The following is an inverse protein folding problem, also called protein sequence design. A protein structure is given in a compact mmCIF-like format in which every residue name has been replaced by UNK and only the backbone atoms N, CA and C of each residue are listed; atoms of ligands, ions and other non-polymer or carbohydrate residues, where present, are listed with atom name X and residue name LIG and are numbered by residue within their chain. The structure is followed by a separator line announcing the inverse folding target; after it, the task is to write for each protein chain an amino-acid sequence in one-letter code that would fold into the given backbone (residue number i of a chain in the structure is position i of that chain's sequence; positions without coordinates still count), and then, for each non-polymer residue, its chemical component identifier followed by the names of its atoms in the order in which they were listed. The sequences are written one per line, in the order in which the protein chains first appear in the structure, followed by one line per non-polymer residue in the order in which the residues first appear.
data_IF_785089753345
#
_entry.id   IF_785089753345
#
_cell.length_a   1.000
_cell.length_b   1.000
_cell.length_c   1.000
_cell.angle_alpha   90.00
_cell.angle_beta   90.00
_cell.angle_gamma   90.00
#
_symmetry.space_group_name_H-M   'P 1'
#
loop_
_entity.id
_entity.type
_entity.pdbx_description
1 polymer ?
#
# COMPACT_ATOMS: atom_id res chain seq x y z
N UNK A 1 -24.86 14.35 8.91
CA UNK A 1 -23.91 13.61 8.46
C UNK A 1 -22.89 12.63 9.15
N UNK A 2 -23.21 11.52 9.81
CA UNK A 2 -22.17 11.23 10.65
C UNK A 2 -21.40 10.84 10.12
N UNK A 3 -19.93 11.47 10.35
CA UNK A 3 -18.36 10.89 9.10
C UNK A 3 -18.51 9.50 10.51
N UNK A 4 -18.60 8.24 10.03
CA UNK A 4 -18.01 7.32 10.69
C UNK A 4 -16.76 7.07 10.62
N UNK A 5 -16.16 7.50 11.82
CA UNK A 5 -14.73 7.06 11.83
C UNK A 5 -14.67 6.23 11.88
N UNK A 6 -14.08 5.77 10.48
CA UNK A 6 -13.71 4.73 10.21
C UNK A 6 -13.06 3.74 11.07
N UNK A 7 -13.23 2.67 11.68
CA UNK A 7 -11.99 1.78 12.85
C UNK A 7 -10.55 2.18 12.21
N UNK A 8 -9.82 2.73 13.01
CA UNK A 8 -8.58 2.45 12.87
C UNK A 8 -8.20 0.89 12.64
N UNK A 9 -8.22 0.33 11.32
CA UNK A 9 -7.71 -0.81 10.52
C UNK A 9 -5.92 -0.96 10.25
N UNK A 10 -5.58 -1.05 11.87
CA UNK A 10 -3.98 -0.85 12.08
C UNK A 10 -3.56 -2.15 10.93
N UNK A 11 -4.13 -2.77 10.38
CA UNK A 11 -3.32 -3.56 9.06
C UNK A 11 -2.80 -3.27 7.82
N UNK A 12 -2.88 -2.22 7.34
CA UNK A 12 -2.42 -1.29 6.33
C UNK A 12 -1.51 -0.73 6.83
N UNK A 13 -1.01 0.01 7.77
CA UNK A 13 -0.31 0.47 8.30
C UNK A 13 0.86 -0.28 8.69
N UNK A 14 2.08 -0.08 7.85
CA UNK A 14 3.39 -0.54 8.75
C UNK A 14 3.65 -0.69 10.14
N UNK A 15 3.54 -2.17 10.60
CA UNK A 15 3.96 -1.69 12.19
C UNK A 15 5.40 -1.35 12.47
N UNK A 16 6.11 -1.68 11.79
CA UNK A 16 7.58 -1.21 11.37
C UNK A 16 8.07 -1.09 9.84
N UNK A 17 9.22 -0.06 9.35
CA UNK A 17 10.11 -0.27 8.22
C UNK A 17 11.00 -1.05 8.40
N UNK A 18 11.28 -2.22 9.63
CA UNK A 18 12.27 -3.09 9.06
C UNK A 18 11.29 -3.91 8.68
N UNK A 19 12.01 -4.76 7.32
CA UNK A 19 11.75 -5.82 6.34
C UNK A 19 10.38 -5.43 5.84
N UNK A 20 10.04 -4.33 5.66
CA UNK A 20 8.76 -3.64 4.88
C UNK A 20 9.36 -4.40 3.47
N UNK A 21 8.13 -4.13 2.35
CA UNK A 21 8.09 -4.77 0.91
C UNK A 21 6.60 -3.79 0.93
N UNK A 22 7.07 -3.96 -0.44
CA UNK A 22 6.33 -3.24 -1.33
C UNK A 22 5.23 -4.69 -2.43
N UNK A 23 3.75 -4.19 -2.50
CA UNK A 23 3.39 -5.11 -3.19
C UNK A 23 3.76 -4.97 -4.63
N UNK A 24 3.84 -6.26 -5.37
CA UNK A 24 4.48 -5.58 -6.80
C UNK A 24 3.43 -5.26 -7.99
N UNK A 25 2.35 -5.49 -7.69
CA UNK A 25 0.85 -5.16 -8.46
C UNK A 25 0.53 -3.71 -7.89
N UNK A 26 0.12 -3.03 -7.10
CA UNK A 26 -0.44 -2.35 -6.35
C UNK A 26 0.74 -1.20 -5.25
N UNK A 27 1.96 -1.29 -5.15
CA UNK A 27 3.24 -0.71 -4.43
C UNK A 27 2.75 -0.56 -2.87
N UNK A 28 0.90 -1.39 -2.36
CA UNK A 28 0.90 -0.62 -1.30
C UNK A 28 2.12 -1.28 -0.23
N UNK A 29 2.58 -0.45 0.83
CA UNK A 29 3.71 -1.15 1.79
C UNK A 29 3.29 -1.18 2.97
N UNK A 30 4.02 -2.52 3.35
CA UNK A 30 3.31 -3.02 4.94
C UNK A 30 4.54 -4.33 5.24
N UNK A 31 4.51 -4.59 6.60
CA UNK A 31 5.52 -5.46 6.57
C UNK A 31 5.58 -7.23 6.37
N UNK A 32 6.49 -7.93 6.27
CA UNK A 32 6.36 -9.30 5.62
C UNK A 32 4.75 -10.11 6.10
N UNK A 33 5.16 -9.67 7.73
CA UNK A 33 3.88 -10.32 8.58
C UNK A 33 2.79 -9.90 8.63
N UNK A 34 2.70 -8.56 8.04
CA UNK A 34 1.00 -7.81 7.74
C UNK A 34 0.66 -8.46 6.01
N UNK A 35 1.49 -8.66 5.33
CA UNK A 35 1.35 -9.28 4.19
C UNK A 35 0.87 -10.75 4.11
N UNK A 36 1.95 -11.98 4.84
CA UNK A 36 1.41 -13.02 5.17
C UNK A 36 -0.45 -13.57 6.04
N UNK A 37 -0.43 -12.30 6.63
CA UNK A 37 -1.50 -12.11 7.69
C UNK A 37 -2.44 -11.72 7.33
N UNK A 38 -2.67 -10.99 6.56
CA UNK A 38 -3.96 -10.25 5.89
C UNK A 38 -4.18 -9.67 4.66
N UNK A 39 -2.67 -10.41 3.93
CA UNK A 39 -2.60 -10.06 2.39
C UNK A 39 -2.64 -8.59 2.05
N UNK A 40 -3.08 -8.38 0.43
CA UNK A 40 -3.22 -6.84 -0.10
C UNK A 40 -4.42 -6.80 -0.14
N UNK A 41 -4.93 -5.06 0.82
CA UNK A 41 -6.11 -4.67 0.73
C UNK A 41 -6.59 -4.32 -0.89
N UNK A 42 -5.55 -4.04 -1.67
CA UNK A 42 -5.88 -3.86 -2.90
C UNK A 42 -6.01 -4.55 -4.35
N UNK A 43 -5.03 -6.05 -4.26
CA UNK A 43 -5.33 -6.98 -5.07
C UNK A 43 -5.80 -8.84 -4.22
N UNK A 44 -5.83 -8.89 -3.10
CA UNK A 44 -6.59 -9.95 -2.38
C UNK A 44 -5.57 -11.12 -2.50
N UNK A 45 -3.92 -11.06 -2.75
CA UNK A 45 -3.04 -11.74 -2.63
C UNK A 45 -2.31 -11.53 -1.44
N UNK A 46 -2.13 -13.18 -1.04
CA UNK A 46 -1.25 -13.13 0.41
C UNK A 46 -0.38 -13.62 0.11
N UNK A 47 0.36 -14.24 -0.92
CA UNK A 47 1.59 -14.92 -1.57
C UNK A 47 2.87 -13.75 -1.32
N UNK A 48 4.02 -14.03 -0.50
CA UNK A 48 4.90 -13.83 -0.12
C UNK A 48 5.55 -13.34 -1.68
N UNK A 49 5.17 -14.11 -2.29
CA UNK A 49 6.09 -14.14 -3.94
C UNK A 49 5.55 -12.90 -4.59
N UNK A 50 4.29 -12.09 -4.38
CA UNK A 50 3.86 -11.09 -4.63
C UNK A 50 3.99 -9.37 -3.97
N UNK A 51 5.28 -9.27 -3.18
CA UNK A 51 5.72 -8.15 -2.86
C UNK A 51 7.91 -8.12 -3.18
N UNK A 52 8.04 -7.07 -3.01
CA UNK A 52 9.82 -6.58 -3.17
C UNK A 52 10.09 -6.14 -2.09
N UNK A 53 11.41 -6.18 -2.05
CA UNK A 53 12.22 -5.39 -0.93
C UNK A 53 12.49 -4.71 -1.79
N UNK A 54 12.75 -4.52 -3.12
CA UNK A 54 13.67 -3.12 -3.62
C UNK A 54 12.54 -2.51 -4.26
N UNK A 55 12.32 -1.55 -3.11
CA UNK A 55 11.65 -0.52 -3.75
C UNK A 55 11.88 0.93 -2.93
N UNK A 56 11.49 2.33 -3.28
CA UNK A 56 12.27 3.36 -3.16
C UNK A 56 11.28 4.66 -2.92
N UNK A 57 11.19 4.88 -1.62
CA UNK A 57 10.77 6.08 -1.83
C UNK A 57 9.16 5.52 -1.32
N UNK A 58 8.52 6.71 -0.04
CA UNK A 58 7.02 5.98 0.49
C UNK A 58 6.44 7.27 0.39
N UNK A 59 4.88 7.27 -0.13
CA UNK A 59 3.95 8.03 0.47
C UNK A 59 2.92 7.61 1.09
N UNK A 60 2.67 8.36 1.79
CA UNK A 60 1.26 8.42 2.80
C UNK A 60 -0.12 8.78 2.16
N UNK A 61 -1.02 8.12 1.37
CA UNK A 61 -2.29 8.27 0.44
C UNK A 61 -3.53 8.07 1.54
N UNK A 62 -3.88 9.43 1.87
CA UNK A 62 -5.06 9.67 3.35
C UNK A 62 -6.58 9.25 2.43
N UNK A 63 -6.39 10.11 1.77
CA UNK A 63 -7.62 10.94 0.92
C UNK A 63 -7.39 10.25 -0.66
N UNK A 64 -7.20 9.07 -0.95
CA UNK A 64 -7.02 8.96 -2.55
C UNK A 64 -8.20 9.59 -3.40
N UNK A 65 -9.06 9.44 -3.18
CA UNK A 65 -10.24 10.46 -4.17
C UNK A 65 -10.02 11.93 -4.39
N UNK A 66 -9.68 12.35 -3.43
CA UNK A 66 -9.61 13.91 -3.56
C UNK A 66 -8.33 14.33 -3.75
N UNK A 67 -6.83 13.94 -3.53
CA UNK A 67 -5.13 13.87 -3.81
C UNK A 67 -5.52 14.34 -4.76
N UNK A 68 -4.79 15.10 -5.71
CA UNK A 68 -4.20 15.26 -6.51
C UNK A 68 -3.04 14.19 -7.38
N UNK A 69 -1.81 14.35 -6.00
CA UNK A 69 -1.21 13.54 -5.68
C UNK A 69 -1.17 12.02 -6.47
N UNK A 70 -2.40 11.63 -5.50
CA UNK A 70 -3.15 10.17 -5.72
C UNK A 70 -3.63 9.98 -6.84
N UNK A 71 -4.27 10.83 -7.74
CA UNK A 71 -4.67 10.74 -9.21
C UNK A 71 -3.03 10.75 -10.17
N UNK A 72 -2.51 11.60 -10.32
CA UNK A 72 -1.11 11.70 -10.58
C UNK A 72 -0.66 10.20 -10.38
N UNK A 73 -0.31 9.68 -9.48
CA UNK A 73 0.34 8.39 -9.64
C UNK A 73 -0.23 7.21 -9.68
N UNK A 74 -1.88 7.15 -9.86
CA UNK A 74 -2.56 6.66 -10.15
C UNK A 74 -3.27 5.47 -8.86
N UNK A 75 -2.92 5.84 -7.74
CA UNK A 75 -3.72 5.92 -6.11
C UNK A 75 -5.16 6.15 -5.98
N UNK A 76 -5.91 6.74 -7.26
CA UNK A 76 -7.30 7.32 -6.59
C UNK A 76 -8.03 6.09 -6.25
N UNK A 77 -8.22 5.14 -6.95
CA UNK A 77 -8.88 3.56 -6.60
C UNK A 77 -8.05 2.83 -5.58
N UNK A 78 -6.89 3.24 -4.70
CA UNK A 78 -6.21 2.45 -3.75
C UNK A 78 -7.03 2.49 -2.61
N UNK A 79 -6.85 1.56 -1.44
CA UNK A 79 -7.29 1.78 0.09
C UNK A 79 -6.05 3.09 0.27
N UNK A 80 -6.51 3.87 1.47
CA UNK A 80 -5.69 4.95 2.58
C UNK A 80 -4.72 3.88 2.97
N UNK A 81 -3.68 4.31 2.93
CA UNK A 81 -1.84 3.60 3.13
C UNK A 81 -0.57 4.11 2.66
N UNK A 82 0.35 3.55 3.10
CA UNK A 82 1.93 3.73 2.22
C UNK A 82 1.69 2.91 0.99
N UNK A 83 2.59 3.70 0.36
CA UNK A 83 2.40 3.28 -1.43
C UNK A 83 4.25 3.58 -1.36
N UNK A 84 4.77 2.51 -2.13
CA UNK A 84 5.95 2.65 -2.81
C UNK A 84 5.83 3.84 -3.96
N UNK A 85 6.76 5.01 -4.25
CA UNK A 85 7.13 5.56 -5.35
C UNK A 85 7.73 4.49 -6.61
N UNK A 86 8.76 4.19 -6.45
CA UNK A 86 9.62 2.93 -7.45
C UNK A 86 9.13 1.55 -7.12
N UNK A 87 9.50 0.81 -7.50
CA UNK A 87 9.90 -1.03 -7.65
C UNK A 87 10.89 -1.37 -8.67
N UNK A 88 12.05 -1.93 -8.22
CA UNK A 88 12.71 -2.89 -9.35
C UNK A 88 12.34 -3.16 -10.37
N UNK A 89 10.84 -3.93 -9.96
CA UNK A 89 10.31 -4.05 -11.49
C UNK A 89 9.30 -3.23 -12.05
N UNK A 90 9.76 -2.28 -12.76
CA UNK A 90 8.69 -1.30 -13.20
C UNK A 90 7.63 -2.15 -14.42
N UNK A 91 6.66 -2.15 -13.87
CA UNK A 91 5.43 -2.78 -14.57
C UNK A 91 4.54 -1.60 -14.22
N UNK A 92 4.89 -0.52 -13.72
CA UNK A 92 3.88 0.41 -13.62
C UNK A 92 3.53 1.35 -15.01
N UNK A 93 3.05 0.41 -16.06
CA UNK A 93 2.58 1.55 -17.33
C UNK A 93 1.48 1.45 -17.13
#
# INVERSE_FOLDING_TARGET
MSSRRSGRDDSIVPSSFKQSRACTECGLVKTVQQFDENGCENCGSSSSSSTTQNFEGIIAIMNPKESWIARKLQFERRVPGLYALSMDSDTRR
#
